data_IF_747579961912
#
_entry.id   IF_747579961912
#
_cell.length_a   1.000
_cell.length_b   1.000
_cell.length_c   1.000
_cell.angle_alpha   90.00
_cell.angle_beta   90.00
_cell.angle_gamma   90.00
#
_symmetry.space_group_name_H-M   'P 1'
#
loop_
_entity.id
_entity.type
_entity.pdbx_description
1 polymer ?
#
# COMPACT_ATOMS: atom_id res chain seq x y z
N UNK A 1 28.66 -4.98 -2.34
CA UNK A 1 27.28 -5.71 -1.46
C UNK A 1 27.50 -7.12 -0.94
N UNK A 2 27.76 -7.69 0.19
CA UNK A 2 28.09 -9.42 0.96
C UNK A 2 26.91 -10.14 0.61
N UNK A 3 26.82 -11.50 0.70
CA UNK A 3 25.78 -12.30 0.82
C UNK A 3 24.98 -11.88 2.16
N UNK A 4 25.34 -11.25 2.95
CA UNK A 4 25.13 -11.39 4.28
C UNK A 4 24.32 -9.80 4.37
N UNK A 5 24.51 -8.88 3.76
CA UNK A 5 23.76 -7.53 3.56
C UNK A 5 22.39 -8.17 2.70
N UNK A 6 22.45 -9.36 1.89
CA UNK A 6 21.38 -9.31 0.65
C UNK A 6 20.47 -9.58 1.69
N UNK A 7 21.03 -10.53 2.76
CA UNK A 7 19.92 -11.50 3.65
C UNK A 7 19.13 -10.35 4.40
N UNK A 8 19.70 -9.47 5.23
CA UNK A 8 19.36 -8.40 5.86
C UNK A 8 18.98 -7.70 5.57
N UNK A 9 18.74 -7.13 3.84
CA UNK A 9 18.19 -6.24 3.36
C UNK A 9 16.64 -6.91 3.10
N UNK A 10 16.56 -8.23 2.83
CA UNK A 10 15.44 -9.01 2.67
C UNK A 10 14.72 -9.35 4.15
N UNK A 11 15.31 -9.43 5.37
CA UNK A 11 14.39 -9.93 6.61
C UNK A 11 14.28 -8.58 6.63
N UNK A 12 14.69 -7.56 6.67
CA UNK A 12 14.26 -6.08 6.74
C UNK A 12 12.94 -5.70 6.06
N UNK A 13 13.07 -5.79 4.83
CA UNK A 13 11.35 -6.19 3.93
C UNK A 13 10.80 -6.54 4.17
N UNK A 14 11.05 -7.90 4.60
CA UNK A 14 9.56 -9.16 4.95
C UNK A 14 9.26 -8.66 6.19
N UNK A 15 10.01 -8.11 7.36
CA UNK A 15 9.26 -7.83 9.10
C UNK A 15 8.75 -6.23 8.95
N UNK A 16 9.27 -5.33 7.64
CA UNK A 16 8.65 -4.53 8.19
C UNK A 16 6.79 -4.46 6.40
N UNK A 17 6.89 -5.11 5.77
CA UNK A 17 5.86 -5.52 5.13
C UNK A 17 5.21 -6.28 6.02
N UNK A 18 5.27 -7.71 6.32
CA UNK A 18 4.70 -8.09 7.79
C UNK A 18 3.62 -7.66 8.50
N UNK A 19 4.40 -6.26 9.04
CA UNK A 19 3.93 -5.78 10.15
C UNK A 19 3.53 -4.53 9.98
N UNK A 20 2.99 -4.35 8.52
CA UNK A 20 2.09 -3.25 8.07
C UNK A 20 1.08 -3.60 7.80
N UNK A 21 -0.17 -2.40 7.82
CA UNK A 21 -1.46 -3.28 7.42
C UNK A 21 -1.81 -2.49 6.16
N UNK A 22 -1.06 -1.55 5.52
CA UNK A 22 -0.62 -1.12 4.18
C UNK A 22 0.87 -1.18 3.68
N UNK A 23 0.71 -0.95 2.59
CA UNK A 23 2.21 -0.82 1.48
C UNK A 23 1.65 0.29 0.25
N UNK A 24 2.61 1.21 0.15
CA UNK A 24 2.59 2.20 -0.68
C UNK A 24 2.75 1.51 -2.15
N UNK A 25 2.23 1.25 -3.33
CA UNK A 25 3.19 0.90 -4.22
C UNK A 25 3.00 1.74 -5.76
N UNK A 26 3.78 1.89 -6.20
CA UNK A 26 4.12 2.63 -7.49
C UNK A 26 4.59 1.98 -8.55
N UNK A 27 3.33 1.96 -10.17
CA UNK A 27 4.27 1.61 -11.25
C UNK A 27 4.79 2.62 -11.78
N UNK A 28 4.09 3.64 -12.71
CA UNK A 28 4.04 4.30 -13.61
C UNK A 28 3.88 5.76 -13.23
N UNK A 29 2.38 5.72 -12.60
CA UNK A 29 2.35 6.88 -12.00
C UNK A 29 2.20 7.41 -10.42
N UNK A 30 1.02 7.95 -9.46
CA UNK A 30 1.14 8.42 -8.20
C UNK A 30 1.24 6.62 -7.61
N UNK A 31 2.02 6.41 -6.57
CA UNK A 31 1.57 5.48 -5.44
C UNK A 31 0.53 5.40 -4.88
N UNK A 32 -0.17 4.40 -4.28
CA UNK A 32 -1.46 4.01 -3.76
C UNK A 32 -1.09 3.00 -2.89
N UNK A 33 -2.16 3.32 -1.29
CA UNK A 33 -1.90 2.93 0.17
C UNK A 33 -2.86 1.14 -0.70
N UNK A 34 -2.34 0.19 -0.23
CA UNK A 34 -2.84 -1.02 -0.67
C UNK A 34 -2.67 -2.17 0.62
N UNK A 35 -3.91 -2.82 0.71
CA UNK A 35 -3.66 -3.92 1.66
C UNK A 35 -3.21 -5.52 1.35
N UNK A 36 -2.25 -6.07 1.61
CA UNK A 36 -1.64 -6.88 1.53
C UNK A 36 -1.83 -8.28 1.97
N UNK A 37 -0.80 -9.37 1.88
CA UNK A 37 -0.97 -10.31 2.39
C UNK A 37 1.02 -10.87 2.17
N UNK A 38 2.04 -11.15 2.80
CA UNK A 38 2.83 -11.87 3.29
C UNK A 38 3.31 -13.62 2.96
N UNK A 39 3.32 -13.74 1.62
CA UNK A 39 3.53 -15.25 1.85
C UNK A 39 4.81 -15.50 0.90
N UNK A 40 5.32 -16.41 1.03
CA UNK A 40 6.77 -17.50 1.17
C UNK A 40 7.61 -16.45 -0.03
N UNK A 41 7.97 -15.48 0.77
CA UNK A 41 8.77 -14.55 0.23
C UNK A 41 8.63 -13.13 -0.52
N UNK A 42 7.86 -13.16 -0.80
CA UNK A 42 6.09 -12.36 -1.52
C UNK A 42 5.33 -11.27 -0.95
N UNK A 43 5.15 -10.54 -1.29
CA UNK A 43 3.69 -9.58 -1.18
C UNK A 43 2.89 -9.59 -2.34
N UNK A 44 1.80 -10.25 -1.76
CA UNK A 44 0.40 -11.03 -2.51
C UNK A 44 -0.46 -9.78 -2.31
N UNK A 45 -1.24 -9.49 -3.43
CA UNK A 45 -2.27 -8.73 -3.51
C UNK A 45 -3.59 -9.12 -4.27
N UNK A 46 -4.39 -8.76 -4.02
CA UNK A 46 -5.71 -8.69 -4.89
C UNK A 46 -6.31 -7.53 -5.00
N UNK A 47 -7.35 -6.87 -6.73
CA UNK A 47 -7.60 -5.56 -6.80
C UNK A 47 -8.00 -6.23 -8.39
N UNK A 48 -8.41 -4.20 -8.34
CA UNK A 48 -8.79 -4.50 -9.97
C UNK A 48 -10.49 -4.89 -10.43
N UNK A 49 -11.07 -5.06 -9.23
CA UNK A 49 -12.83 -5.90 -9.39
C UNK A 49 -13.57 -5.66 -8.80
N UNK A 50 -14.78 -5.89 -8.66
CA UNK A 50 -15.63 -5.85 -8.17
C UNK A 50 -15.31 -5.53 -6.43
N UNK A 51 -15.67 -4.27 -5.92
CA UNK A 51 -15.72 -3.99 -4.37
C UNK A 51 -14.03 -4.64 -3.61
N UNK A 52 -13.12 -4.60 -4.68
CA UNK A 52 -11.56 -4.82 -3.94
C UNK A 52 -10.95 -3.02 -4.37
N UNK A 53 -9.82 -2.92 -4.11
CA UNK A 53 -8.97 -2.00 -4.29
C UNK A 53 -8.54 -2.45 -5.58
N UNK A 54 -8.57 -0.44 -5.95
CA UNK A 54 -7.89 -0.53 -7.19
C UNK A 54 -6.29 -0.65 -7.36
N UNK A 55 -5.44 -1.10 -8.46
CA UNK A 55 -4.05 -0.66 -8.42
C UNK A 55 -3.94 0.15 -9.16
N UNK A 56 -2.84 1.12 -8.75
CA UNK A 56 -1.98 2.14 -9.43
C UNK A 56 -1.45 1.70 -10.89
N UNK A 57 -1.40 2.49 -11.54
CA UNK A 57 -0.92 2.13 -13.24
C UNK A 57 0.07 1.41 -13.53
N UNK A 58 0.18 0.61 -14.39
CA UNK A 58 1.73 -0.03 -14.32
C UNK A 58 1.64 -1.16 -13.59
N UNK A 59 1.31 -1.77 -13.48
CA UNK A 59 1.13 -3.03 -12.77
C UNK A 59 0.85 -4.30 -13.33
N UNK A 60 1.51 -4.39 -14.27
CA UNK A 60 1.38 -5.13 -15.08
C UNK A 60 2.45 -6.78 -14.98
N UNK A 61 1.97 -7.63 -15.43
CA UNK A 61 2.99 -9.10 -15.52
C UNK A 61 4.38 -8.10 -16.25
N UNK A 62 5.74 -9.09 -15.65
CA UNK A 62 6.58 -8.63 -16.02
C UNK A 62 7.08 -7.44 -15.63
N UNK A 63 6.08 -6.51 -14.78
CA UNK A 63 7.07 -5.08 -14.70
C UNK A 63 7.54 -4.80 -13.54
N UNK A 64 8.16 -3.40 -12.99
CA UNK A 64 8.88 -3.19 -11.88
C UNK A 64 8.01 -1.99 -11.06
N UNK A 65 7.77 -2.46 -10.17
CA UNK A 65 7.28 -1.47 -9.02
C UNK A 65 8.31 -1.18 -7.97
N UNK A 66 7.90 0.10 -7.51
CA UNK A 66 8.27 0.65 -6.47
C UNK A 66 7.63 0.80 -4.71
N UNK A 67 7.81 -0.33 -3.89
CA UNK A 67 7.31 -0.12 -2.77
C UNK A 67 7.86 0.07 -1.66
N UNK A 68 7.08 0.86 -0.99
CA UNK A 68 7.29 2.02 0.57
C UNK A 68 6.56 1.14 1.47
N UNK A 69 7.22 1.07 2.73
CA UNK A 69 6.25 0.87 3.96
C UNK A 69 7.17 1.53 5.18
N UNK A 70 6.09 1.82 5.91
CA UNK A 70 7.09 2.43 7.43
C UNK A 70 6.96 1.36 8.37
N UNK A 71 8.92 1.29 8.58
CA UNK A 71 9.05 0.11 9.39
C UNK A 71 8.60 0.55 10.82
N UNK A 72 8.14 0.12 11.56
CA UNK A 72 8.00 0.30 13.11
C UNK A 72 9.00 0.80 14.12
N UNK A 73 9.87 -0.87 13.99
CA UNK A 73 11.49 -0.69 14.59
C UNK A 73 12.59 -0.23 14.09
N UNK A 74 12.66 0.63 13.02
CA UNK A 74 13.69 2.06 12.66
C UNK A 74 13.21 3.40 12.94
N UNK A 75 12.48 3.35 14.23
CA UNK A 75 12.13 4.72 14.80
C UNK A 75 10.94 5.51 13.22
N UNK A 76 10.38 4.45 12.95
CA UNK A 76 9.14 5.13 11.70
C UNK A 76 10.43 5.44 9.96
N UNK A 77 11.21 4.81 10.31
CA UNK A 77 11.95 5.03 8.51
C UNK A 77 10.96 4.65 7.54
N UNK A 78 11.30 5.09 6.39
CA UNK A 78 10.38 4.32 5.30
C UNK A 78 11.48 3.41 4.92
N UNK A 79 11.20 1.97 4.58
CA UNK A 79 11.91 0.88 3.90
C UNK A 79 11.39 0.80 2.35
N UNK A 80 12.30 1.42 1.51
CA UNK A 80 12.24 1.21 -0.02
C UNK A 80 12.25 0.11 -0.55
N UNK A 81 11.86 -0.66 -1.29
CA UNK A 81 12.49 -1.80 -2.48
C UNK A 81 11.48 -1.74 -3.74
N UNK A 82 12.19 -2.31 -4.63
CA UNK A 82 12.37 -2.59 -5.74
C UNK A 82 11.22 -3.75 -5.56
N UNK A 83 9.98 -3.95 -6.63
CA UNK A 83 9.23 -4.91 -6.97
C UNK A 83 8.93 -5.59 -8.20
N UNK A 84 9.60 -6.70 -8.50
CA UNK A 84 9.45 -7.72 -10.17
C UNK A 84 7.71 -7.90 -9.41
N UNK A 85 6.66 -7.83 -10.45
CA UNK A 85 5.50 -8.26 -10.82
C UNK A 85 5.18 -9.18 -11.38
N UNK A 86 4.37 -10.28 -11.09
CA UNK A 86 4.05 -10.94 -11.31
C UNK A 86 2.76 -11.52 -11.56
N UNK A 87 1.89 -11.93 -12.23
CA UNK A 87 0.37 -11.97 -12.42
C UNK A 87 0.18 -14.16 -12.14
N UNK A 88 -0.05 -14.45 -11.14
CA UNK A 88 -0.55 -16.08 -11.00
C UNK A 88 -2.01 -16.43 -11.44
N UNK A 89 -2.05 -17.26 -12.91
CA UNK A 89 -2.93 -17.25 -13.21
C UNK A 89 -4.14 -17.16 -12.78
N UNK A 90 -5.36 -17.03 -12.30
CA UNK A 90 -6.75 -17.99 -11.82
C UNK A 90 -6.47 -19.37 -11.79
N UNK A 91 -6.41 -19.95 -10.56
CA UNK A 91 -6.89 -21.18 -10.12
C UNK A 91 -5.74 -22.09 -10.77
N UNK A 92 -4.46 -21.48 -10.71
CA UNK A 92 -3.32 -22.19 -10.51
C UNK A 92 -3.04 -22.53 -8.95
N UNK A 93 -1.95 -23.60 -8.83
CA UNK A 93 -1.70 -23.96 -7.33
C UNK A 93 -0.74 -22.46 -6.74
N UNK A 94 -0.43 -21.38 -7.39
CA UNK A 94 0.18 -19.81 -6.70
C UNK A 94 -1.28 -19.75 -6.49
N UNK A 95 -1.38 -19.17 -7.60
CA UNK A 95 -2.86 -17.96 -7.29
C UNK A 95 -3.90 -18.65 -5.68
N UNK A 96 -3.81 -20.03 -5.97
CA UNK A 96 -4.37 -20.88 -4.46
C UNK A 96 -4.04 -20.64 -3.36
N UNK A 97 -3.08 -20.97 -3.25
CA UNK A 97 -1.82 -20.38 -2.03
C UNK A 97 -1.87 -19.02 -1.33
N UNK A 98 -1.97 -18.28 -2.70
CA UNK A 98 -2.02 -16.82 -2.21
C UNK A 98 -3.53 -15.98 -2.16
N UNK A 99 -4.56 -16.67 -2.59
CA UNK A 99 -5.59 -16.34 -2.47
C UNK A 99 -6.24 -16.82 -0.94
N UNK A 100 -5.94 -18.00 -0.39
CA UNK A 100 -5.92 -18.42 0.82
C UNK A 100 -5.60 -17.68 2.13
N UNK A 101 -4.51 -17.04 1.63
CA UNK A 101 -4.04 -16.35 2.55
C UNK A 101 -4.93 -14.84 2.59
N UNK A 102 -4.75 -14.66 1.34
CA UNK A 102 -5.51 -12.60 1.25
C UNK A 102 -7.29 -13.16 1.83
N UNK A 103 -7.73 -14.26 1.65
CA UNK A 103 -9.18 -13.94 2.07
C UNK A 103 -8.85 -14.72 3.67
N UNK A 104 -8.06 -14.87 4.67
CA UNK A 104 -7.99 -15.03 5.96
C UNK A 104 -7.50 -13.18 6.38
N UNK A 105 -7.07 -12.66 5.45
CA UNK A 105 -6.91 -10.83 6.14
C UNK A 105 -8.12 -10.35 5.51
N UNK A 106 -8.75 -10.39 4.44
CA UNK A 106 -10.04 -9.73 3.55
C UNK A 106 -10.96 -9.29 4.92
N UNK A 107 -11.12 -8.37 5.60
CA UNK A 107 -12.28 -7.98 6.68
C UNK A 107 -13.43 -7.58 6.05
N UNK A 108 -14.80 -7.76 6.32
CA UNK A 108 -15.82 -7.25 5.66
C UNK A 108 -16.37 -7.93 4.71
N UNK A 109 -15.89 -9.01 3.71
CA UNK A 109 -16.55 -9.02 2.61
C UNK A 109 -18.35 -9.51 2.86
N UNK A 110 -18.75 -8.77 2.08
CA UNK A 110 -19.95 -9.38 2.02
C UNK A 110 -20.97 -10.58 1.22
N UNK A 111 -19.45 -11.15 0.45
CA UNK A 111 -19.45 -12.15 0.01
C UNK A 111 -18.69 -13.68 0.41
N UNK A 112 -18.47 -13.95 1.33
CA UNK A 112 -17.28 -14.24 1.84
C UNK A 112 -17.02 -15.80 1.08
N UNK A 113 -18.26 -16.10 1.73
CA UNK A 113 -18.40 -18.00 0.61
C UNK A 113 -17.75 -17.66 -1.01
N UNK A 114 -18.05 -16.94 -1.78
CA UNK A 114 -18.44 -16.43 -3.20
C UNK A 114 -17.40 -15.97 -3.63
N UNK A 115 -15.97 -15.24 -2.71
CA UNK A 115 -15.33 -14.07 -2.73
C UNK A 115 -14.40 -14.83 -3.87
N UNK A 116 -14.12 -16.16 -3.44
CA UNK A 116 -12.72 -17.11 -4.32
C UNK A 116 -13.06 -16.89 -5.86
N UNK A 117 -14.32 -17.31 -5.84
CA UNK A 117 -14.80 -17.03 -7.30
C UNK A 117 -15.47 -15.90 -7.92
N UNK A 118 -15.39 -15.01 -7.16
CA UNK A 118 -15.59 -13.62 -7.65
C UNK A 118 -14.15 -12.57 -7.88
N UNK A 119 -13.19 -13.25 -7.38
CA UNK A 119 -11.65 -12.99 -7.12
C UNK A 119 -10.78 -13.67 -8.53
N UNK A 120 -11.22 -15.40 -8.80
CA UNK A 120 -10.91 -15.61 -10.22
C UNK A 120 -11.68 -15.02 -11.32
N UNK A 121 -12.80 -14.28 -11.30
CA UNK A 121 -13.22 -14.37 -12.68
C UNK A 121 -13.02 -12.79 -12.96
N UNK A 122 -13.47 -11.97 -11.90
CA UNK A 122 -13.17 -10.60 -12.31
C UNK A 122 -12.15 -9.50 -11.26
N UNK A 123 -11.40 -10.28 -10.35
CA UNK A 123 -10.21 -9.96 -10.09
C UNK A 123 -8.72 -10.09 -10.02
N UNK A 124 -7.64 -9.13 -10.64
CA UNK A 124 -6.05 -9.52 -10.71
C UNK A 124 -5.42 -9.28 -8.71
N UNK A 125 -4.60 -10.97 -9.23
CA UNK A 125 -4.19 -11.33 -7.78
C UNK A 125 -2.53 -11.06 -8.27
N UNK A 126 -1.83 -9.94 -7.72
CA UNK A 126 -0.16 -9.97 -8.22
C UNK A 126 0.58 -10.50 -6.79
N UNK A 127 1.44 -10.61 -7.66
CA UNK A 127 3.00 -11.00 -6.43
C UNK A 127 3.52 -10.51 -6.62
N UNK A 128 4.70 -9.13 -5.33
CA UNK A 128 5.43 -8.73 -5.80
C UNK A 128 6.95 -9.24 -4.97
N UNK A 129 7.66 -9.98 -5.79
CA UNK A 129 9.06 -10.08 -5.28
C UNK A 129 9.62 -9.39 -4.93
N UNK A 130 10.56 -8.78 -3.61
CA UNK A 130 11.63 -8.04 -3.28
C UNK A 130 12.70 -8.18 -4.25
N UNK A 131 13.05 -7.38 -4.62
CA UNK A 131 14.45 -7.01 -5.31
C UNK A 131 15.65 -5.98 -4.22
N UNK A 132 15.93 -5.19 -4.99
CA UNK A 132 16.79 -3.62 -4.28
C UNK A 132 15.74 -3.21 -2.47
N UNK A 133 16.64 -3.14 -1.77
CA UNK A 133 15.85 -1.98 -0.71
C UNK A 133 16.71 -1.32 -0.26
N UNK A 134 16.19 -0.13 0.35
CA UNK A 134 16.79 1.58 1.38
C UNK A 134 16.08 1.51 2.07
N UNK A 135 16.17 2.25 3.19
CA UNK A 135 16.04 2.80 3.86
C UNK A 135 15.64 4.62 3.75
N UNK A 136 14.91 5.46 4.15
CA UNK A 136 14.72 6.40 4.11
C UNK A 136 13.92 7.29 4.99
N UNK A 137 13.95 8.47 5.24
CA UNK A 137 13.43 9.22 6.62
C UNK A 137 12.56 9.89 5.86
N UNK A 138 11.12 9.79 6.18
CA UNK A 138 10.15 9.99 5.90
C UNK A 138 9.83 11.95 5.90
N UNK A 139 9.80 12.50 4.72
CA UNK A 139 10.07 13.72 4.21
C UNK A 139 8.56 14.03 3.92
N UNK A 140 7.84 13.70 3.22
CA UNK A 140 6.69 13.99 2.41
C UNK A 140 5.63 12.86 2.40
N UNK A 141 3.94 13.36 2.17
CA UNK A 141 3.47 12.11 1.57
C UNK A 141 3.13 11.87 0.12
N UNK A 142 2.89 10.34 0.32
CA UNK A 142 3.26 9.28 -1.07
C UNK A 142 2.05 9.30 -1.59
N UNK A 143 0.99 9.94 -1.08
CA UNK A 143 -0.40 10.44 -1.23
C UNK A 143 -0.53 11.49 -2.57
N UNK A 144 -1.02 11.10 -3.78
CA UNK A 144 -1.58 12.14 -4.48
C UNK A 144 -1.85 13.39 -4.19
N UNK A 145 -2.14 14.70 -4.54
CA UNK A 145 -2.54 15.72 -3.64
C UNK A 145 -4.14 15.65 -3.86
N UNK A 146 -4.74 15.81 -3.58
CA UNK A 146 -6.39 15.72 -3.96
C UNK A 146 -6.66 16.29 -4.71
N UNK A 147 -7.69 16.18 -5.62
CA UNK A 147 -8.12 17.21 -6.53
C UNK A 147 -8.78 18.38 -5.90
N UNK A 148 -8.89 19.56 -6.32
CA UNK A 148 -9.86 20.36 -5.86
C UNK A 148 -11.46 20.00 -5.80
N UNK A 149 -11.97 20.13 -4.76
CA UNK A 149 -13.60 19.74 -4.85
C UNK A 149 -14.32 21.74 -4.13
N UNK A 150 -15.68 21.75 -4.42
CA UNK A 150 -16.41 22.71 -3.77
C UNK A 150 -16.08 22.75 -1.83
N UNK A 151 -15.97 21.33 -1.54
CA UNK A 151 -15.35 21.33 -0.32
C UNK A 151 -13.84 21.65 0.35
N UNK A 152 -13.09 21.64 -0.64
CA UNK A 152 -12.24 21.90 -0.20
C UNK A 152 -11.49 22.79 -0.22
N UNK A 153 -10.93 24.07 0.61
CA UNK A 153 -10.39 25.39 0.14
C UNK A 153 -9.27 24.84 0.78
N UNK A 154 -8.31 25.77 -0.27
CA UNK A 154 -6.88 26.17 0.57
C UNK A 154 -6.51 27.32 0.77
N UNK A 155 -7.55 28.38 0.49
CA UNK A 155 -7.52 29.77 1.26
C UNK A 155 -6.88 29.41 2.68
N UNK A 156 -5.57 30.82 2.40
CA UNK A 156 -5.27 30.42 4.45
C UNK A 156 -6.46 30.66 5.50
N UNK A 157 -6.53 30.71 6.30
CA UNK A 157 -7.46 30.55 7.29
C UNK A 157 -7.48 31.95 7.65
N UNK A 158 -8.62 32.63 7.34
CA UNK A 158 -8.86 34.11 7.54
C UNK A 158 -8.29 34.60 8.84
N UNK A 159 -7.34 35.49 8.95
CA UNK A 159 -6.89 36.33 10.60
C UNK A 159 -7.77 36.88 11.67
N UNK A 160 -9.44 36.87 10.42
CA UNK A 160 -10.60 36.84 11.45
C UNK A 160 -10.64 36.36 13.22
N UNK A 161 -10.70 34.89 12.89
CA UNK A 161 -10.74 34.04 13.85
C UNK A 161 -10.05 34.47 14.88
N UNK A 162 -8.71 35.03 14.86
CA UNK A 162 -8.42 35.13 16.40
C UNK A 162 -8.50 36.25 16.71
N UNK A 163 -9.17 37.47 16.26
CA UNK A 163 -9.52 38.95 16.33
C UNK A 163 -11.04 38.57 17.39
N UNK A 164 -11.59 37.86 16.67
CA UNK A 164 -13.08 37.37 16.68
C UNK A 164 -12.97 36.82 18.28
N UNK A 165 -12.32 36.07 18.96
CA UNK A 165 -11.91 35.03 20.22
C UNK A 165 -11.07 36.42 21.32
N UNK A 166 -10.64 36.78 20.76
CA UNK A 166 -9.79 38.01 21.65
C UNK A 166 -10.74 39.09 22.24
N UNK A 167 -11.87 39.68 21.30
CA UNK A 167 -13.07 40.71 21.65
C UNK A 167 -13.96 40.21 22.77
N UNK A 168 -13.94 38.75 22.99
CA UNK A 168 -15.08 38.16 23.73
C UNK A 168 -14.12 38.12 25.24
N UNK A 169 -13.30 38.59 25.26
CA UNK A 169 -12.44 38.35 26.75
C UNK A 169 -12.51 39.84 27.59
N UNK A 170 -12.87 41.21 26.69
CA UNK A 170 -12.69 42.17 27.16
C UNK A 170 -14.55 42.41 27.51
N UNK A 171 -15.38 41.75 28.02
CA UNK A 171 -16.65 42.20 28.51
C UNK A 171 -16.83 41.40 29.42
N UNK A 172 -16.45 41.31 30.53
CA UNK A 172 -16.06 41.11 31.74
C UNK A 172 -15.70 42.14 32.98
#
# INVERSE_FOLDING_TARGET
MTAADVLLSRALVEEATKKSGLIWVRGTGHARALWHVWHEGAAYLVGDGPGEQPFPDGLTDGAVAEVTVRSKDKGGRLVVWTAAVTEPPPRSEEWAAAVAELRGKRLNAPDAEQMTERWARGCRVLRLEPGESRTELPDSSLAAVPLPTGATTRAAVPAALPRLLLKRRRKS
#
